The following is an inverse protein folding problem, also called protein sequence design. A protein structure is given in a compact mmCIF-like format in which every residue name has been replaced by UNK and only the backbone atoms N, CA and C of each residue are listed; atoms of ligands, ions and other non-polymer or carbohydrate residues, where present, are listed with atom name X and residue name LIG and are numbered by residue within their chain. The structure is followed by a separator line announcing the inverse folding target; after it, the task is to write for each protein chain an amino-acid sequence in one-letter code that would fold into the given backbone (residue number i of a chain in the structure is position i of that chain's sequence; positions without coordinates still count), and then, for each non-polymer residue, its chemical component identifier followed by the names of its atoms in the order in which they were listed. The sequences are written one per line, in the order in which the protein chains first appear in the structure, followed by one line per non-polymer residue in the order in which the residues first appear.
data_IF_637949555747
#
_entry.id   IF_637949555747
#
_cell.length_a   1.000
_cell.length_b   1.000
_cell.length_c   1.000
_cell.angle_alpha   90.00
_cell.angle_beta   90.00
_cell.angle_gamma   90.00
#
_symmetry.space_group_name_H-M   'P 1'
#
loop_
_entity.id
_entity.type
_entity.pdbx_description
1 polymer ?
#
# COMPACT_ATOMS: atom_id res chain seq x y z
N UNK A 1 -27.33 5.18 22.92
CA UNK A 1 -26.56 4.58 23.42
C UNK A 1 -26.34 3.28 22.46
N UNK A 2 -25.31 3.58 21.18
CA UNK A 2 -25.57 2.71 20.30
C UNK A 2 -23.90 2.74 20.67
N UNK A 3 -23.75 0.73 20.97
CA UNK A 3 -22.37 0.37 20.44
C UNK A 3 -20.94 1.30 20.12
N UNK A 4 -20.17 1.63 20.16
CA UNK A 4 -19.21 1.99 19.38
C UNK A 4 -18.52 0.28 18.74
N UNK A 5 -18.64 0.30 17.74
CA UNK A 5 -17.71 -1.29 17.13
C UNK A 5 -16.52 -1.32 17.43
N UNK A 6 -15.83 -2.04 18.11
CA UNK A 6 -14.41 -2.87 18.80
C UNK A 6 -13.66 -3.09 17.45
N UNK A 7 -13.91 -1.94 16.16
CA UNK A 7 -12.78 -2.05 15.23
C UNK A 7 -11.33 -3.41 15.80
N UNK A 8 -11.26 -4.45 14.57
CA UNK A 8 -10.72 -4.93 15.28
C UNK A 8 -8.69 -4.75 15.04
N UNK A 9 -8.38 -4.72 16.23
CA UNK A 9 -7.58 -4.19 16.30
C UNK A 9 -6.27 -4.83 15.52
N UNK A 10 -5.41 -4.25 14.44
CA UNK A 10 -4.21 -5.05 13.94
C UNK A 10 -3.27 -5.19 14.89
N UNK A 11 -2.66 -6.19 14.80
CA UNK A 11 -1.58 -7.09 15.87
C UNK A 11 -0.15 -7.10 14.91
N UNK A 12 0.77 -5.95 15.56
CA UNK A 12 1.65 -5.34 14.21
C UNK A 12 2.27 -6.82 14.31
N UNK A 13 2.82 -7.15 15.89
CA UNK A 13 3.87 -8.36 15.77
C UNK A 13 3.37 -9.90 15.27
N UNK A 14 2.11 -9.76 15.14
CA UNK A 14 2.16 -11.02 14.46
C UNK A 14 1.91 -10.74 12.72
N UNK A 15 1.30 -10.05 12.40
CA UNK A 15 1.76 -9.69 10.82
C UNK A 15 3.57 -9.54 10.40
N UNK A 16 4.25 -9.03 11.67
CA UNK A 16 5.46 -9.08 11.18
C UNK A 16 6.34 -10.70 11.13
N UNK A 17 5.20 -11.22 12.63
CA UNK A 17 5.67 -12.53 12.39
C UNK A 17 5.12 -13.64 10.98
N UNK A 18 4.18 -12.90 10.17
CA UNK A 18 3.20 -14.15 9.02
C UNK A 18 4.57 -13.39 7.49
N UNK A 19 4.58 -12.16 7.95
CA UNK A 19 5.93 -11.81 6.63
C UNK A 19 7.18 -12.62 7.02
N UNK A 20 7.79 -12.91 8.32
CA UNK A 20 9.11 -13.50 8.45
C UNK A 20 8.92 -15.00 8.15
N UNK A 21 7.85 -15.63 8.27
CA UNK A 21 7.42 -16.83 7.22
C UNK A 21 7.49 -17.01 5.85
N UNK A 22 6.63 -16.35 5.82
CA UNK A 22 6.11 -15.82 4.18
C UNK A 22 8.14 -14.96 3.85
N UNK A 23 8.80 -15.09 3.94
CA UNK A 23 10.15 -14.72 3.57
C UNK A 23 11.40 -15.82 3.80
N UNK A 24 10.62 -16.60 4.62
CA UNK A 24 11.69 -17.67 5.34
C UNK A 24 13.27 -16.95 5.99
N UNK A 25 12.45 -16.30 6.44
CA UNK A 25 13.39 -15.55 7.72
C UNK A 25 13.36 -15.99 8.77
N UNK A 26 14.48 -16.05 9.46
CA UNK A 26 14.25 -16.93 11.06
C UNK A 26 14.09 -15.36 12.37
N UNK A 27 13.68 -16.03 13.17
CA UNK A 27 13.31 -14.65 14.21
C UNK A 27 14.42 -14.34 14.49
N UNK A 28 15.68 -14.99 14.56
CA UNK A 28 17.12 -14.90 15.22
C UNK A 28 17.56 -14.34 14.35
N UNK A 29 17.88 -14.44 12.76
CA UNK A 29 17.94 -13.31 12.12
C UNK A 29 17.75 -12.23 12.04
N UNK A 30 16.54 -11.37 11.95
CA UNK A 30 15.89 -10.23 12.38
C UNK A 30 16.64 -10.04 13.54
N UNK A 31 16.60 -10.56 14.87
CA UNK A 31 17.16 -10.39 15.64
C UNK A 31 18.37 -9.91 15.80
N UNK A 32 19.83 -10.17 14.51
CA UNK A 32 20.84 -10.10 14.68
C UNK A 32 20.58 -8.54 13.89
N UNK A 33 20.26 -8.51 12.86
CA UNK A 33 19.75 -7.40 11.54
C UNK A 33 19.35 -6.33 12.77
N UNK A 34 18.79 -6.42 13.70
CA UNK A 34 18.48 -5.23 14.71
C UNK A 34 19.51 -5.08 15.85
N UNK A 35 20.26 -5.48 16.25
CA UNK A 35 21.26 -5.62 16.68
C UNK A 35 20.61 -5.77 18.25
N UNK A 36 19.34 -6.88 18.45
CA UNK A 36 19.19 -6.86 19.70
C UNK A 36 19.00 -8.45 19.63
N UNK A 37 18.73 -9.30 21.04
CA UNK A 37 18.76 -10.87 21.17
C UNK A 37 17.34 -10.98 20.87
N UNK A 38 17.40 -12.70 20.55
CA UNK A 38 15.90 -13.32 20.30
C UNK A 38 15.25 -13.40 21.56
N UNK A 39 15.68 -13.18 22.42
CA UNK A 39 14.27 -12.77 23.72
C UNK A 39 13.55 -11.50 23.34
N UNK A 40 14.60 -10.85 23.36
CA UNK A 40 13.82 -9.38 23.08
C UNK A 40 12.99 -9.34 22.11
N UNK A 41 13.17 -9.77 20.98
CA UNK A 41 12.53 -10.19 19.31
C UNK A 41 11.36 -10.51 19.74
N UNK A 42 11.44 -11.69 20.40
CA UNK A 42 9.83 -12.52 20.35
C UNK A 42 8.99 -11.43 21.45
N UNK A 43 9.35 -10.92 22.31
CA UNK A 43 8.78 -9.87 23.19
C UNK A 43 8.74 -8.74 21.96
N UNK A 44 9.29 -8.28 21.70
CA UNK A 44 8.33 -7.02 20.12
C UNK A 44 7.77 -7.96 19.60
N UNK A 45 7.50 -9.21 19.10
CA UNK A 45 6.37 -10.04 18.31
C UNK A 45 5.22 -10.14 18.94
N UNK A 46 5.17 -10.55 20.30
CA UNK A 46 4.30 -10.25 21.26
C UNK A 46 3.04 -8.89 21.35
N UNK A 47 3.87 -8.12 20.64
CA UNK A 47 3.14 -6.74 21.22
C UNK A 47 2.04 -6.43 19.81
N UNK A 48 1.08 -5.86 20.06
CA UNK A 48 -0.17 -5.63 19.61
C UNK A 48 0.16 -4.11 18.67
N UNK A 49 1.04 -3.12 19.26
CA UNK A 49 1.73 -2.51 18.83
C UNK A 49 3.14 -1.95 18.99
N UNK A 50 3.95 -1.43 17.96
CA UNK A 50 5.17 -1.02 18.32
C UNK A 50 5.45 0.18 18.16
N UNK A 51 6.60 0.37 18.58
CA UNK A 51 7.43 2.14 18.21
C UNK A 51 7.62 2.14 16.34
N UNK A 52 7.39 3.29 16.00
CA UNK A 52 7.43 4.07 14.56
C UNK A 52 8.58 3.79 13.66
N UNK A 53 9.72 4.32 14.61
CA UNK A 53 10.84 4.04 14.62
C UNK A 53 11.61 2.55 14.49
N UNK A 54 10.90 1.86 15.09
CA UNK A 54 11.42 0.37 15.07
C UNK A 54 10.78 -0.38 14.21
N UNK A 55 9.48 0.27 13.67
CA UNK A 55 8.68 -0.55 12.64
C UNK A 55 9.60 -0.50 11.75
N UNK A 56 9.55 0.84 11.37
CA UNK A 56 10.34 1.08 10.03
C UNK A 56 11.67 0.44 10.17
N UNK A 57 12.64 0.57 11.16
CA UNK A 57 13.73 -0.55 10.80
C UNK A 57 13.53 -2.02 10.12
N UNK A 58 12.17 -2.89 10.88
CA UNK A 58 11.58 -3.87 10.41
C UNK A 58 11.03 -3.72 9.01
N UNK A 59 10.50 -3.01 8.86
CA UNK A 59 10.41 -3.05 7.10
C UNK A 59 11.09 -2.63 6.55
N UNK A 60 12.72 -1.88 6.21
CA UNK A 60 13.55 -1.73 5.66
C UNK A 60 13.92 -3.39 5.92
N UNK A 61 14.19 -3.39 6.94
CA UNK A 61 15.14 -5.34 7.08
C UNK A 61 14.38 -6.74 5.48
N UNK A 62 13.33 -6.52 6.40
CA UNK A 62 12.07 -7.76 5.59
C UNK A 62 11.63 -6.49 4.12
N UNK A 63 12.14 -5.54 3.98
CA UNK A 63 11.62 -4.76 2.21
C UNK A 63 10.17 -5.70 2.25
N UNK A 64 9.63 -4.60 3.35
CA UNK A 64 8.13 -5.15 3.61
C UNK A 64 7.39 -3.27 3.91
N UNK A 65 6.36 -2.93 3.44
CA UNK A 65 5.83 -1.90 4.20
C UNK A 65 4.54 -1.90 5.07
N UNK A 66 4.77 -2.36 6.34
CA UNK A 66 3.96 -2.53 7.30
C UNK A 66 2.67 -1.51 7.85
N UNK A 67 2.95 -0.43 7.37
CA UNK A 67 2.18 1.10 7.59
C UNK A 67 1.18 0.67 6.47
N UNK A 68 1.29 0.09 5.57
CA UNK A 68 -0.12 0.04 4.59
C UNK A 68 -1.04 -0.70 5.18
N UNK A 69 -1.01 -1.63 6.30
CA UNK A 69 -1.88 -2.28 7.16
C UNK A 69 -2.83 -1.45 7.67
N UNK A 70 -2.55 -0.68 8.38
CA UNK A 70 -2.46 0.60 9.37
C UNK A 70 -3.67 1.39 8.30
N UNK A 71 -3.21 2.05 6.81
CA UNK A 71 -4.06 2.97 6.18
C UNK A 71 -5.52 1.77 5.10
N UNK A 72 -5.14 0.71 5.24
CA UNK A 72 -6.54 -0.14 4.37
C UNK A 72 -7.52 -0.54 5.55
N UNK A 73 -7.19 0.06 7.04
CA UNK A 73 -8.49 -0.26 7.90
C UNK A 73 -8.89 1.32 7.94
N UNK A 74 -8.67 2.27 7.50
CA UNK A 74 -9.15 3.80 7.53
C UNK A 74 -9.36 3.78 6.15
N UNK A 75 -10.84 3.43 5.98
CA UNK A 75 -11.75 3.65 4.48
C UNK A 75 -11.01 5.22 3.44
N UNK A 76 -10.31 5.83 4.31
CA UNK A 76 -10.23 7.50 3.94
C UNK A 76 -8.94 7.94 3.56
N UNK A 77 -7.28 6.56 3.80
CA UNK A 77 -5.92 7.17 3.36
C UNK A 77 -6.12 7.31 1.97
N UNK A 78 -6.21 8.67 1.38
CA UNK A 78 -6.14 9.05 -0.18
C UNK A 78 -4.33 8.55 -0.41
N UNK A 79 -4.46 7.68 -1.59
CA UNK A 79 -3.06 7.23 -2.15
C UNK A 79 -2.44 8.00 -2.96
N UNK A 80 -1.54 8.43 -2.18
CA UNK A 80 -1.00 9.98 -2.45
C UNK A 80 0.38 9.57 -4.25
N UNK A 81 -0.37 8.62 -4.73
CA UNK A 81 0.12 8.03 -6.14
C UNK A 81 -0.59 8.16 -7.34
N UNK A 82 -2.33 8.40 -6.54
CA UNK A 82 -2.87 8.47 -7.91
C UNK A 82 -3.65 9.74 -8.99
N UNK A 83 -3.20 11.09 -8.04
CA UNK A 83 -3.32 12.38 -8.87
C UNK A 83 -3.12 12.42 -10.42
N UNK A 84 -1.99 11.58 -10.66
CA UNK A 84 -1.18 11.79 -11.79
C UNK A 84 -1.78 10.65 -13.00
N UNK A 85 -2.02 9.45 -12.25
CA UNK A 85 -3.18 8.68 -13.06
C UNK A 85 -4.36 8.80 -13.60
N UNK A 86 -5.09 9.51 -12.84
CA UNK A 86 -6.70 10.08 -13.05
C UNK A 86 -6.11 11.43 -14.16
N UNK A 87 -5.02 12.24 -13.78
CA UNK A 87 -5.21 13.54 -14.55
C UNK A 87 -4.51 13.15 -16.28
N UNK A 88 -3.87 11.62 -16.27
CA UNK A 88 -3.38 11.08 -17.66
C UNK A 88 -4.49 10.73 -18.21
N UNK A 89 -5.47 9.89 -17.60
CA UNK A 89 -6.87 9.39 -17.93
C UNK A 89 -7.60 10.24 -18.65
N UNK A 90 -7.79 11.48 -17.81
CA UNK A 90 -8.86 12.65 -18.37
C UNK A 90 -8.09 12.63 -19.80
N UNK A 91 -7.32 13.12 -19.85
CA UNK A 91 -5.96 13.95 -20.81
C UNK A 91 -6.32 13.05 -22.16
N UNK A 92 -6.13 11.72 -21.79
CA UNK A 92 -6.25 10.27 -23.04
C UNK A 92 -7.28 10.28 -23.51
N UNK A 93 -8.65 10.14 -23.24
CA UNK A 93 -9.96 10.24 -23.36
C UNK A 93 -10.58 11.35 -24.30
N UNK A 94 -10.09 12.85 -23.69
CA UNK A 94 -10.04 14.08 -24.85
C UNK A 94 -9.20 14.15 -26.16
N UNK A 95 -7.79 13.34 -25.87
CA UNK A 95 -7.63 13.23 -26.90
C UNK A 95 -8.18 12.08 -28.36
N UNK A 96 -8.59 11.05 -27.72
CA UNK A 96 -9.34 10.19 -28.76
C UNK A 96 -10.67 10.88 -29.87
N UNK A 97 -11.52 11.64 -28.82
CA UNK A 97 -12.90 12.37 -28.99
C UNK A 97 -12.35 13.28 -29.98
N UNK A 98 -11.07 13.78 -30.31
CA UNK A 98 -10.84 14.90 -31.16
C UNK A 98 -10.81 14.20 -32.61
N UNK A 99 -9.89 12.95 -32.29
CA UNK A 99 -9.36 12.11 -33.37
C UNK A 99 -10.70 11.66 -33.84
N UNK A 100 -11.07 11.22 -33.06
CA UNK A 100 -12.86 10.68 -33.79
C UNK A 100 -13.37 12.00 -35.05
N UNK A 101 -13.48 12.81 -34.05
CA UNK A 101 -13.86 13.78 -35.00
C UNK A 101 -13.47 14.32 -36.31
N UNK A 102 -12.18 13.96 -36.60
CA UNK A 102 -11.40 14.72 -37.59
C UNK A 102 -11.69 13.19 -38.89
N UNK A 103 -11.91 11.97 -38.03
CA UNK A 103 -12.80 10.58 -39.05
C UNK A 103 -13.89 11.17 -39.68
N UNK A 104 -14.61 12.02 -38.91
CA UNK A 104 -16.64 12.01 -39.18
C UNK A 104 -16.11 13.27 -40.22
N UNK A 105 -15.27 14.43 -40.43
CA UNK A 105 -15.67 15.30 -40.62
C UNK A 105 -15.08 15.03 -42.25
N UNK A 106 -13.43 14.39 -42.43
CA UNK A 106 -13.10 13.43 -43.55
C UNK A 106 -14.33 12.82 -44.50
N UNK A 107 -14.72 12.31 -43.80
CA UNK A 107 -16.06 11.34 -44.51
C UNK A 107 -16.78 12.24 -45.55
N UNK A 108 -17.72 13.22 -44.51
CA UNK A 108 -18.31 14.38 -44.85
C UNK A 108 -17.90 14.59 -46.01
N UNK A 109 -16.46 15.26 -46.32
CA UNK A 109 -15.86 16.29 -47.41
C UNK A 109 -15.90 15.34 -48.56
N UNK A 110 -15.53 13.78 -48.73
CA UNK A 110 -15.20 13.40 -49.60
C UNK A 110 -16.88 12.57 -50.26
N UNK A 111 -17.88 12.67 -49.49
CA UNK A 111 -19.06 12.35 -50.48
C UNK A 111 -19.65 13.88 -50.99
N UNK A 112 -18.99 14.60 -51.36
CA UNK A 112 -19.49 15.96 -52.01
C UNK A 112 -18.66 16.44 -53.61
N UNK A 113 -18.29 15.10 -54.02
CA UNK A 113 -18.06 15.26 -55.40
C UNK A 113 -19.07 14.08 -56.10
#
# INVERSE_FOLDING_TARGET
MSKSEIHSTIHIGNLISKVLEEKHISVAELANQLHTDKSNMYKILRKSHIDTELLYRISQILNHNFFREYCQHESSCIPHEKTELVVIKAKTTLLKDLLSTHDEIEILFKESD
#
